data_IF_304466456153
#
_entry.id   IF_304466456153
#
_cell.length_a   1.000
_cell.length_b   1.000
_cell.length_c   1.000
_cell.angle_alpha   90.00
_cell.angle_beta   90.00
_cell.angle_gamma   90.00
#
_symmetry.space_group_name_H-M   'P 1'
#
loop_
_entity.id
_entity.type
_entity.pdbx_description
1 polymer ?
#
# COMPACT_ATOMS: atom_id res chain seq x y z
N UNK A 1 21.28 7.00 16.20
CA UNK A 1 20.73 6.75 14.37
C UNK A 1 20.71 7.83 14.16
N UNK A 2 20.46 8.00 12.72
CA UNK A 2 20.61 9.61 11.74
C UNK A 2 19.14 9.29 11.61
N UNK A 3 17.71 10.08 11.57
CA UNK A 3 16.63 10.02 11.34
C UNK A 3 16.83 10.64 9.73
N UNK A 4 16.58 9.38 8.70
CA UNK A 4 16.25 10.67 7.68
C UNK A 4 15.19 11.29 7.61
N UNK A 5 15.79 12.43 7.58
CA UNK A 5 14.43 13.71 7.82
C UNK A 5 14.61 14.20 6.10
N UNK A 6 13.46 13.89 5.73
CA UNK A 6 13.31 13.93 4.08
C UNK A 6 13.55 15.63 3.45
N UNK A 7 14.30 16.43 5.02
CA UNK A 7 14.62 18.08 4.98
C UNK A 7 15.63 17.93 6.07
N UNK A 8 16.88 18.64 6.12
CA UNK A 8 17.26 19.71 6.61
C UNK A 8 16.57 20.86 7.47
N UNK A 9 15.92 21.04 8.90
CA UNK A 9 15.62 22.73 9.19
C UNK A 9 17.55 23.16 9.01
N UNK A 10 16.65 24.38 8.59
CA UNK A 10 17.28 25.40 8.69
C UNK A 10 17.52 26.30 10.06
N UNK A 11 18.69 27.26 10.22
CA UNK A 11 18.50 28.04 11.66
C UNK A 11 17.46 28.73 11.76
N UNK A 12 16.64 29.40 10.93
CA UNK A 12 15.93 30.40 10.62
C UNK A 12 14.48 29.92 11.12
N UNK A 13 14.71 28.69 10.88
CA UNK A 13 13.12 28.49 11.04
C UNK A 13 12.91 26.87 11.85
N UNK A 14 13.59 26.55 12.95
CA UNK A 14 13.75 25.39 13.49
C UNK A 14 12.60 24.70 14.55
N UNK A 15 11.35 25.50 14.28
CA UNK A 15 9.93 24.57 14.85
C UNK A 15 8.86 24.46 13.41
N UNK A 16 9.35 25.16 12.40
CA UNK A 16 8.69 24.85 10.94
C UNK A 16 8.60 23.28 11.26
N UNK A 17 7.96 23.01 10.33
CA UNK A 17 7.52 21.74 9.75
C UNK A 17 8.28 21.27 8.63
N UNK A 18 9.03 20.49 8.51
CA UNK A 18 9.56 20.09 7.31
C UNK A 18 9.34 20.05 5.82
N UNK A 19 8.06 19.77 5.47
CA UNK A 19 7.30 19.34 4.72
C UNK A 19 5.61 19.18 5.29
N UNK A 20 4.83 19.60 4.37
CA UNK A 20 3.46 18.97 4.49
C UNK A 20 3.43 17.80 3.60
N UNK A 21 2.70 16.86 4.13
CA UNK A 21 2.47 15.62 3.38
C UNK A 21 0.58 15.51 3.54
N UNK A 22 0.47 14.84 2.11
CA UNK A 22 -0.83 14.04 1.93
C UNK A 22 -0.70 12.33 1.27
N UNK A 23 -1.19 11.42 2.12
CA UNK A 23 -1.06 10.23 1.46
C UNK A 23 -2.63 10.36 1.00
N UNK A 24 -3.06 9.62 -0.33
CA UNK A 24 -3.99 9.24 -1.37
C UNK A 24 -4.00 7.84 -1.28
N UNK A 25 -5.13 7.21 -0.42
CA UNK A 25 -5.59 5.61 -0.84
C UNK A 25 -6.89 5.27 -1.03
N UNK A 26 -6.67 4.33 -2.16
CA UNK A 26 -7.70 4.11 -3.19
C UNK A 26 -8.87 3.14 -2.29
N UNK A 27 -8.09 2.73 -1.32
CA UNK A 27 -9.57 1.78 -0.91
C UNK A 27 -10.50 2.70 0.62
N UNK A 28 -11.15 2.68 1.51
CA UNK A 28 -11.73 3.08 2.42
C UNK A 28 -10.86 3.21 3.90
N UNK A 29 -9.98 1.96 4.00
CA UNK A 29 -9.05 1.39 5.09
C UNK A 29 -7.66 1.48 4.86
N UNK A 30 -6.58 1.64 5.86
CA UNK A 30 -4.92 1.17 5.55
C UNK A 30 -5.11 0.13 6.00
N UNK A 31 -4.47 -0.73 5.68
CA UNK A 31 -3.36 -1.56 5.73
C UNK A 31 -3.21 -2.38 4.76
N UNK A 32 -3.08 -1.91 3.03
CA UNK A 32 -2.89 -1.89 1.83
C UNK A 32 -3.37 -3.65 1.43
N UNK A 33 -1.94 -4.31 1.36
CA UNK A 33 -2.25 -5.94 0.99
C UNK A 33 -3.05 -6.86 1.89
N UNK A 34 -2.64 -6.33 3.57
CA UNK A 34 -3.09 -6.74 4.86
C UNK A 34 -5.11 -7.01 4.83
N UNK A 35 -5.20 -6.16 4.11
CA UNK A 35 -6.94 -6.37 4.12
C UNK A 35 -7.33 -7.12 2.89
N UNK A 36 -8.14 -8.37 4.10
CA UNK A 36 -9.24 -8.79 3.35
C UNK A 36 -9.74 -8.39 2.50
N UNK A 37 -10.40 -9.26 0.97
CA UNK A 37 -11.68 -8.91 0.57
C UNK A 37 -12.01 -9.90 -0.51
N UNK A 38 -13.17 -9.91 -0.46
CA UNK A 38 -14.32 -10.51 -1.51
C UNK A 38 -13.29 -10.62 -2.67
N UNK A 39 -13.23 -12.32 -3.38
CA UNK A 39 -12.65 -12.50 -5.17
C UNK A 39 -12.79 -11.11 -5.98
N UNK A 40 -14.35 -10.40 -5.77
CA UNK A 40 -15.08 -9.92 -6.91
C UNK A 40 -14.34 -8.16 -6.96
N UNK A 41 -13.49 -8.28 -5.62
CA UNK A 41 -13.54 -6.70 -5.30
C UNK A 41 -12.82 -6.49 -6.70
N UNK A 42 -12.85 -5.06 -7.08
CA UNK A 42 -12.03 -4.11 -7.91
C UNK A 42 -10.50 -4.24 -8.03
N UNK A 43 -10.23 -4.08 -6.51
CA UNK A 43 -8.97 -3.56 -5.91
C UNK A 43 -8.31 -4.91 -5.10
N UNK A 44 -9.23 -6.45 -5.16
CA UNK A 44 -8.90 -7.71 -4.73
C UNK A 44 -7.54 -7.47 -3.87
N UNK A 45 -7.20 -8.35 -2.81
CA UNK A 45 -5.64 -8.10 -2.15
C UNK A 45 -5.53 -9.88 -2.30
N UNK A 46 -4.08 -10.25 -2.50
CA UNK A 46 -3.61 -11.78 -2.37
C UNK A 46 -4.00 -12.70 -1.08
N UNK A 47 -4.51 -11.63 -0.21
CA UNK A 47 -4.26 -11.81 1.52
C UNK A 47 -5.87 -13.13 1.66
N UNK A 48 -5.50 -14.19 1.87
CA UNK A 48 -6.26 -15.49 2.23
C UNK A 48 -6.86 -15.82 3.27
N UNK A 49 -7.77 -15.80 4.62
CA UNK A 49 -7.99 -15.83 5.51
C UNK A 49 -7.16 -16.71 6.46
N UNK A 50 -6.64 -17.83 6.20
CA UNK A 50 -5.87 -18.96 6.82
C UNK A 50 -3.95 -18.43 7.39
N UNK A 51 -3.88 -17.60 6.03
CA UNK A 51 -2.61 -16.85 6.46
C UNK A 51 -1.89 -16.79 7.65
N UNK A 52 -0.62 -17.25 8.08
CA UNK A 52 -0.07 -16.75 9.14
C UNK A 52 1.26 -15.99 8.78
N UNK A 53 1.94 -15.02 9.21
CA UNK A 53 3.45 -14.25 8.79
C UNK A 53 4.02 -15.56 8.78
N UNK A 54 5.08 -16.07 7.71
CA UNK A 54 6.22 -16.57 7.82
C UNK A 54 7.52 -15.78 8.47
N UNK A 55 7.01 -14.60 8.82
CA UNK A 55 8.26 -13.75 9.46
C UNK A 55 7.80 -13.73 10.99
N UNK A 56 8.95 -13.94 12.08
CA UNK A 56 8.39 -13.43 13.18
C UNK A 56 7.88 -12.02 13.83
N UNK A 57 6.72 -11.55 14.60
CA UNK A 57 6.60 -10.26 15.01
C UNK A 57 7.60 -9.48 14.83
N UNK A 58 8.70 -10.00 15.51
CA UNK A 58 9.80 -8.80 16.35
C UNK A 58 10.78 -8.30 15.06
N UNK A 59 10.42 -8.93 13.73
CA UNK A 59 11.10 -8.12 12.67
C UNK A 59 10.03 -7.79 11.99
N UNK A 60 8.79 -7.71 12.07
CA UNK A 60 7.74 -7.16 11.48
C UNK A 60 6.79 -5.82 12.08
N UNK A 61 7.72 -5.30 12.80
CA UNK A 61 6.86 -4.22 14.11
C UNK A 61 7.78 -2.66 13.13
N UNK A 62 7.20 -1.47 13.52
CA UNK A 62 7.96 -0.70 12.70
C UNK A 62 8.46 0.14 13.91
N UNK A 63 9.84 0.83 14.38
CA UNK A 63 10.72 1.07 15.21
C UNK A 63 10.01 1.95 16.38
N UNK A 64 10.03 1.37 17.23
CA UNK A 64 9.30 2.47 18.54
C UNK A 64 8.35 2.05 18.77
N UNK A 65 7.30 1.34 18.05
CA UNK A 65 5.95 0.70 17.67
C UNK A 65 6.08 -1.29 17.57
N UNK A 66 5.74 -1.48 19.20
CA UNK A 66 6.28 -2.96 19.01
C UNK A 66 4.33 -3.59 18.84
N UNK A 67 4.47 -4.74 19.09
CA UNK A 67 3.35 -5.47 18.85
C UNK A 67 2.76 -5.93 20.70
N UNK A 68 1.31 -5.63 20.49
CA UNK A 68 0.94 -6.08 21.94
C UNK A 68 2.02 -7.86 22.77
N UNK A 69 2.58 -7.98 23.72
CA UNK A 69 3.03 -8.64 24.05
C UNK A 69 2.41 -9.92 24.06
N UNK A 70 0.77 -9.85 24.13
CA UNK A 70 0.63 -11.49 24.06
C UNK A 70 -0.01 -11.33 22.37
N UNK A 71 0.66 -10.97 21.47
CA UNK A 71 0.72 -11.49 20.31
C UNK A 71 1.88 -12.69 19.92
N UNK A 72 1.00 -13.97 19.18
CA UNK A 72 1.63 -14.65 18.85
C UNK A 72 3.15 -14.66 17.78
N UNK A 73 4.46 -15.54 17.86
CA UNK A 73 4.91 -15.21 17.41
C UNK A 73 5.34 -15.19 15.40
N UNK A 74 4.24 -15.96 15.42
CA UNK A 74 3.93 -15.76 13.70
C UNK A 74 2.69 -15.32 13.92
N UNK A 75 2.05 -14.10 13.79
CA UNK A 75 0.53 -13.99 13.84
C UNK A 75 -0.28 -13.85 12.70
N UNK A 76 -2.10 -14.19 12.93
CA UNK A 76 -2.30 -14.24 12.00
C UNK A 76 -2.28 -12.84 10.98
N UNK A 77 -2.42 -12.68 10.23
CA UNK A 77 -3.10 -11.62 8.95
C UNK A 77 -3.79 -10.93 9.43
N UNK A 78 -5.01 -11.50 10.39
CA UNK A 78 -5.82 -10.36 10.80
C UNK A 78 -5.30 -9.51 12.27
N UNK A 79 -4.28 -10.06 12.59
CA UNK A 79 -3.26 -9.18 13.97
C UNK A 79 -2.35 -8.10 13.49
N UNK A 80 -1.89 -8.66 11.92
CA UNK A 80 -0.95 -7.49 11.18
C UNK A 80 -2.14 -6.36 10.40
N UNK A 81 -3.36 -6.80 9.98
CA UNK A 81 -4.21 -5.60 9.79
C UNK A 81 -4.32 -5.08 10.87
N UNK A 82 -4.61 -5.71 12.12
CA UNK A 82 -5.07 -4.26 13.41
C UNK A 82 -3.87 -3.65 13.73
N UNK A 83 -2.54 -4.21 13.77
CA UNK A 83 -1.50 -3.26 13.86
C UNK A 83 -1.32 -2.52 13.08
N UNK A 84 -1.37 -2.40 11.72
CA UNK A 84 -1.19 -1.80 10.99
C UNK A 84 -2.06 0.03 11.08
N UNK A 85 -3.55 -0.88 11.27
CA UNK A 85 -4.64 0.28 11.15
C UNK A 85 -4.48 0.79 12.98
N UNK A 86 -4.05 0.07 13.43
CA UNK A 86 -3.78 1.11 15.03
C UNK A 86 -2.34 2.27 15.07
N UNK A 87 -1.40 1.77 13.98
CA UNK A 87 -0.20 2.92 13.34
C UNK A 87 -0.93 3.89 12.54
N UNK A 88 -2.09 3.77 11.69
CA UNK A 88 -2.71 4.83 11.38
C UNK A 88 -3.47 5.59 11.77
N UNK A 89 -3.71 5.05 12.55
CA UNK A 89 -4.76 6.60 13.36
C UNK A 89 -4.05 7.36 13.45
N UNK A 90 -2.50 7.60 14.25
CA UNK A 90 -2.42 8.90 14.15
C UNK A 90 -2.41 9.65 13.36
N UNK A 91 -1.96 9.17 11.87
CA UNK A 91 -1.93 9.77 10.95
C UNK A 91 -3.51 10.12 10.31
N UNK A 92 -4.32 9.52 10.41
CA UNK A 92 -5.55 9.76 10.49
C UNK A 92 -6.01 10.84 11.24
N UNK A 93 -5.85 11.00 12.86
CA UNK A 93 -6.01 12.10 13.81
C UNK A 93 -5.32 13.44 13.00
N UNK A 94 -3.93 13.28 12.29
CA UNK A 94 -3.54 14.74 11.59
C UNK A 94 -4.42 14.82 10.75
N UNK A 95 -4.92 14.14 10.02
CA UNK A 95 -5.57 14.21 9.15
C UNK A 95 -4.56 13.91 7.11
N UNK A 96 -3.71 13.12 7.72
CA UNK A 96 -2.79 13.31 6.87
C UNK A 96 -2.97 12.17 5.70
N UNK A 97 -4.06 11.03 6.07
CA UNK A 97 -4.74 10.26 5.00
C UNK A 97 -5.81 11.00 4.53
N UNK A 98 -5.89 10.40 2.96
CA UNK A 98 -7.31 10.57 2.24
C UNK A 98 -8.04 9.43 1.94
N UNK A 99 -8.90 8.64 1.81
CA UNK A 99 -9.61 7.70 2.00
C UNK A 99 -9.97 7.81 0.32
N UNK A 100 -10.99 6.93 -0.01
CA UNK A 100 -11.56 6.52 -1.63
C UNK A 100 -11.04 7.48 -2.58
N UNK A 101 -9.56 7.60 -2.90
CA UNK A 101 -8.84 8.85 -3.39
C UNK A 101 -7.86 7.72 -4.83
N UNK A 102 -9.25 7.41 -5.88
CA UNK A 102 -8.37 6.35 -6.65
C UNK A 102 -7.12 7.25 -7.68
N UNK A 103 -5.86 7.12 -7.48
CA UNK A 103 -5.25 8.24 -8.46
C UNK A 103 -5.31 7.34 -9.95
N UNK A 104 -5.29 7.82 -10.88
CA UNK A 104 -5.73 7.42 -12.23
C UNK A 104 -4.40 8.04 -12.98
N UNK A 105 -3.77 9.57 -12.61
CA UNK A 105 -2.66 9.62 -13.24
C UNK A 105 -1.27 10.50 -12.26
N UNK A 106 -0.17 10.58 -12.48
CA UNK A 106 0.96 11.25 -11.93
C UNK A 106 1.66 11.54 -13.02
N UNK A 107 1.93 13.29 -13.61
CA UNK A 107 2.75 13.62 -14.69
C UNK A 107 3.15 14.76 -14.71
N UNK A 108 4.93 14.58 -14.63
CA UNK A 108 5.48 16.15 -13.88
C UNK A 108 5.14 16.94 -15.09
N UNK A 109 4.90 18.12 -14.73
CA UNK A 109 4.88 19.45 -15.29
C UNK A 109 5.29 20.67 -15.26
N UNK A 110 6.07 21.41 -16.29
CA UNK A 110 6.61 22.79 -16.22
C UNK A 110 5.79 23.27 -16.09
N UNK A 111 5.38 24.56 -15.60
CA UNK A 111 5.02 26.12 -15.03
C UNK A 111 5.66 27.05 -15.46
N UNK A 112 5.19 27.75 -16.28
CA UNK A 112 5.83 29.12 -16.27
C UNK A 112 5.07 29.94 -15.23
N UNK A 113 5.84 31.15 -15.00
CA UNK A 113 5.36 32.47 -13.92
C UNK A 113 3.67 33.14 -13.86
N UNK A 114 2.98 32.85 -15.46
CA UNK A 114 1.86 32.94 -15.70
C UNK A 114 1.14 32.02 -15.74
N UNK A 115 1.37 30.72 -14.85
CA UNK A 115 0.28 29.50 -15.77
C UNK A 115 -0.02 28.98 -16.64
N UNK A 116 0.67 28.99 -17.88
CA UNK A 116 0.76 28.36 -18.64
C UNK A 116 2.18 26.98 -18.97
N UNK A 117 1.49 26.08 -19.62
CA UNK A 117 2.06 24.97 -19.78
C UNK A 117 3.57 25.40 -20.12
N UNK A 118 4.50 25.54 -19.69
CA UNK A 118 6.03 26.02 -20.00
C UNK A 118 6.56 24.85 -20.75
N UNK A 119 7.70 24.39 -21.55
CA UNK A 119 8.35 24.10 -22.67
C UNK A 119 9.71 24.33 -22.53
N UNK A 120 10.11 24.06 -21.27
CA UNK A 120 11.55 24.66 -20.80
C UNK A 120 12.33 24.25 -19.36
N UNK A 121 13.34 23.85 -19.10
CA UNK A 121 14.80 23.65 -18.21
C UNK A 121 14.84 25.10 -17.20
N UNK A 122 14.19 25.36 -17.19
CA UNK A 122 14.46 26.89 -15.92
C UNK A 122 13.03 27.16 -15.59
N UNK A 123 12.26 26.21 -15.79
CA UNK A 123 10.90 26.45 -14.45
C UNK A 123 10.50 25.83 -13.42
N UNK A 124 9.75 26.50 -12.30
CA UNK A 124 9.16 25.17 -11.24
C UNK A 124 8.42 24.43 -11.57
N UNK A 125 8.85 23.22 -11.57
CA UNK A 125 8.09 21.84 -12.18
C UNK A 125 7.59 21.25 -11.05
N UNK A 126 5.96 20.75 -11.30
CA UNK A 126 5.36 20.66 -10.18
C UNK A 126 4.36 19.13 -10.49
N UNK A 127 4.06 18.78 -9.62
CA UNK A 127 3.21 16.58 -10.12
C UNK A 127 1.86 17.22 -9.82
N UNK A 128 1.48 17.43 -10.77
CA UNK A 128 -0.15 16.96 -10.96
C UNK A 128 -0.74 16.19 -10.26
N UNK A 129 -1.50 15.60 -9.59
CA UNK A 129 -1.77 14.44 -9.60
C UNK A 129 -3.64 14.54 -9.64
N UNK A 130 -3.80 13.35 -10.56
CA UNK A 130 -5.26 13.51 -10.92
C UNK A 130 -5.59 12.29 -9.21
N UNK A 131 -7.18 12.07 -9.65
CA UNK A 131 -7.62 11.26 -8.67
C UNK A 131 -9.22 11.29 -8.81
N UNK A 132 -10.20 10.26 -8.48
CA UNK A 132 -11.11 9.97 -8.30
C UNK A 132 -11.72 9.82 -6.51
N UNK A 133 -12.45 10.23 -6.13
CA UNK A 133 -13.26 10.27 -4.67
C UNK A 133 -14.52 10.13 -4.49
N UNK A 134 -15.07 10.00 -5.85
CA UNK A 134 -16.47 9.92 -5.86
C UNK A 134 -17.59 10.87 -5.80
N UNK A 135 -16.49 12.71 -5.44
CA UNK A 135 -17.14 13.75 -5.56
C UNK A 135 -17.27 14.29 -6.42
N UNK A 136 -16.38 15.01 -7.20
CA UNK A 136 -16.12 15.71 -8.29
C UNK A 136 -16.51 14.85 -10.24
N UNK A 137 -17.34 15.09 -10.33
CA UNK A 137 -17.86 14.77 -11.81
C UNK A 137 -16.62 14.24 -13.03
N UNK A 138 -15.69 15.34 -12.56
CA UNK A 138 -14.80 15.17 -13.50
C UNK A 138 -12.70 15.15 -13.21
N UNK A 139 -13.17 14.57 -11.55
CA UNK A 139 -11.98 13.99 -10.89
C UNK A 139 -11.87 15.19 -9.76
N UNK A 140 -10.17 15.32 -9.06
CA UNK A 140 -9.91 15.95 -9.00
C UNK A 140 -8.23 15.92 -9.23
N UNK A 141 -7.51 17.69 -9.22
CA UNK A 141 -6.43 17.70 -9.76
C UNK A 141 -5.72 18.28 -8.69
N UNK A 142 -4.63 17.95 -7.80
CA UNK A 142 -3.57 18.83 -7.16
C UNK A 142 -2.56 18.99 -7.43
N UNK A 143 -1.34 19.90 -7.07
CA UNK A 143 -0.15 19.95 -7.06
C UNK A 143 0.80 19.75 -6.02
N UNK A 144 1.96 18.94 -6.61
CA UNK A 144 2.74 18.87 -5.12
C UNK A 144 4.01 19.03 -5.82
N UNK A 145 5.19 19.20 -4.92
CA UNK A 145 6.96 19.34 -4.86
C UNK A 145 7.41 17.92 -5.85
N UNK A 146 6.43 17.13 -4.80
CA UNK A 146 7.79 15.45 -5.23
C UNK A 146 5.94 14.31 -4.62
N UNK A 147 6.28 13.16 -5.23
CA UNK A 147 5.75 11.68 -5.18
C UNK A 147 6.02 10.64 -4.85
N UNK A 148 5.90 9.92 -3.77
CA UNK A 148 6.16 8.65 -3.94
C UNK A 148 5.26 7.73 -3.63
N UNK A 149 5.51 6.72 -4.84
CA UNK A 149 4.86 5.98 -5.59
C UNK A 149 4.95 4.47 -4.14
N UNK A 150 3.99 4.58 -3.71
CA UNK A 150 3.76 2.93 -2.43
C UNK A 150 2.62 1.95 -3.07
N UNK A 151 2.43 1.97 -4.01
CA UNK A 151 1.40 1.13 -4.48
C UNK A 151 1.51 -0.42 -4.33
N UNK A 152 2.88 -1.26 -3.96
CA UNK A 152 3.38 -2.29 -4.26
C UNK A 152 3.45 -3.04 -5.45
N UNK A 153 3.38 -4.00 -5.56
CA UNK A 153 3.57 -5.12 -6.83
C UNK A 153 2.01 -6.38 -7.03
N UNK A 154 1.25 -6.34 -6.15
CA UNK A 154 0.43 -7.53 -5.63
C UNK A 154 -1.22 -6.97 -6.26
N UNK A 155 -1.47 -6.03 -7.28
CA UNK A 155 -2.67 -5.74 -7.72
C UNK A 155 -3.44 -6.18 -8.93
N UNK A 156 -2.30 -6.58 -9.88
CA UNK A 156 -2.97 -7.10 -10.74
C UNK A 156 -3.74 -8.48 -10.86
N UNK A 157 -5.15 -8.30 -11.66
CA UNK A 157 -5.97 -9.88 -11.93
C UNK A 157 -5.14 -10.97 -12.43
N UNK A 158 -5.33 -12.28 -12.23
CA UNK A 158 -4.47 -13.09 -12.95
C UNK A 158 -5.80 -14.64 -12.98
N UNK A 159 -5.67 -15.12 -13.77
CA UNK A 159 -6.15 -16.95 -14.59
C UNK A 159 -4.68 -17.37 -13.29
N UNK A 160 -5.88 -18.18 -12.44
CA UNK A 160 -4.72 -19.10 -11.59
C UNK A 160 -4.52 -20.41 -11.69
N UNK A 161 -3.19 -20.44 -11.74
CA UNK A 161 -2.70 -21.75 -12.08
C UNK A 161 -1.41 -21.57 -11.25
N UNK A 162 -1.26 -23.14 -9.83
CA UNK A 162 -1.05 -23.02 -8.56
C UNK A 162 0.14 -23.71 -9.28
N UNK A 163 1.49 -23.19 -9.50
CA UNK A 163 2.87 -24.29 -9.81
C UNK A 163 3.91 -23.53 -8.70
N UNK A 164 4.21 -24.61 -7.73
CA UNK A 164 5.35 -23.84 -7.53
C UNK A 164 5.74 -25.91 -6.03
N UNK A 165 6.57 -25.50 -4.99
CA UNK A 165 7.30 -26.08 -4.04
C UNK A 165 7.50 -25.29 -3.30
N UNK A 166 6.99 -24.35 -2.73
CA UNK A 166 7.12 -23.23 -1.41
C UNK A 166 6.44 -23.14 0.06
N UNK A 167 6.39 -22.83 0.60
CA UNK A 167 5.01 -22.69 2.22
C UNK A 167 3.95 -22.49 1.19
N UNK A 168 4.15 -21.47 1.05
CA UNK A 168 2.95 -20.66 0.63
C UNK A 168 1.91 -21.57 -0.70
N UNK A 169 2.75 -21.77 -1.46
CA UNK A 169 2.01 -23.02 -2.63
C UNK A 169 1.05 -24.03 -1.49
N UNK A 170 2.22 -24.76 -0.63
CA UNK A 170 1.18 -26.07 0.18
C UNK A 170 -0.15 -25.23 0.65
N UNK A 171 -0.10 -24.03 1.69
CA UNK A 171 -1.63 -23.71 2.43
C UNK A 171 -2.31 -22.95 1.38
N UNK A 172 -1.75 -22.30 0.37
CA UNK A 172 -3.00 -22.23 -1.07
C UNK A 172 -3.31 -23.01 -1.59
N UNK A 173 -2.54 -24.16 -1.60
CA UNK A 173 -3.50 -25.43 -2.80
C UNK A 173 -4.09 -26.20 -1.73
N UNK A 174 -4.25 -26.44 -0.27
CA UNK A 174 -5.16 -26.84 0.32
C UNK A 174 -6.59 -25.92 0.44
N UNK A 175 -6.34 -24.63 0.24
CA UNK A 175 -7.52 -23.39 0.75
C UNK A 175 -8.36 -23.86 -0.56
N UNK A 176 -7.57 -24.15 -1.72
CA UNK A 176 -8.06 -23.66 -3.29
C UNK A 176 -8.93 -25.11 -3.49
N UNK A 177 -8.68 -26.02 -3.09
CA UNK A 177 -8.56 -27.67 -3.15
C UNK A 177 -9.98 -27.81 -2.23
N UNK A 178 -10.29 -26.88 -1.42
CA UNK A 178 -11.81 -27.42 -0.47
C UNK A 178 -13.37 -26.94 -1.25
N UNK A 179 -12.60 -25.42 -1.92
CA UNK A 179 -13.52 -24.89 -2.93
C UNK A 179 -13.70 -25.12 -4.25
N UNK A 180 -12.97 -25.52 -5.00
CA UNK A 180 -12.86 -26.21 -6.46
C UNK A 180 -13.66 -27.33 -6.34
N UNK A 181 -14.16 -27.11 -7.17
CA UNK A 181 -15.06 -28.53 -7.96
C UNK A 181 -14.24 -29.59 -9.01
N UNK A 182 -13.22 -29.04 -9.45
CA UNK A 182 -12.05 -29.57 -10.50
C UNK A 182 -11.50 -30.89 -9.74
N UNK A 183 -11.25 -31.97 -10.87
CA UNK A 183 -10.04 -33.00 -10.76
C UNK A 183 -9.08 -32.49 -9.61
N UNK A 184 -8.49 -32.39 -8.91
CA UNK A 184 -6.85 -32.29 -8.25
C UNK A 184 -6.33 -33.22 -8.96
N UNK A 185 -5.46 -33.08 -9.80
CA UNK A 185 -4.32 -33.49 -10.25
C UNK A 185 -2.88 -33.30 -9.30
N UNK A 186 -3.07 -34.43 -8.58
CA UNK A 186 -1.77 -34.43 -7.83
C UNK A 186 -0.66 -34.17 -8.24
N UNK A 187 0.81 -33.70 -7.73
CA UNK A 187 1.93 -34.04 -8.48
C UNK A 187 2.47 -35.38 -8.12
N UNK A 188 3.00 -36.05 -8.91
CA UNK A 188 3.65 -37.22 -8.88
C UNK A 188 5.06 -36.24 -8.41
N UNK A 189 6.03 -36.86 -7.29
CA UNK A 189 6.99 -36.46 -7.34
C UNK A 189 7.89 -38.10 -7.75
N UNK A 190 8.29 -38.03 -8.94
CA UNK A 190 8.96 -39.07 -9.43
C UNK A 190 8.32 -40.16 -10.92
N UNK A 191 8.05 -39.48 -11.65
CA UNK A 191 8.16 -39.80 -13.30
C UNK A 191 9.48 -39.28 -13.62
N UNK A 192 10.30 -40.23 -14.21
CA UNK A 192 11.18 -40.27 -14.78
C UNK A 192 10.90 -39.69 -16.29
#
# INVERSE_FOLDING_TARGET
MPRYLLSKRTNEYPTEECFEVMMLERKDQAGGIWNQTGADDKFATPMYPSYNTNVPRTMMHYTGIPYPMNTPFFPKNTVVKKYLQGYAKELEYRNLIKYNCNITAVEFCYYNASGGKALGDGNLGKWPIKFNNGKAVFGECIFWDAVVVAVGTFTQQHKVLIVGGGPSYWEMSRDVAEVSSGKKLGFCQGCK
#
